data_IF_488982047830
#
_entry.id   IF_488982047830
#
_cell.length_a   1.000
_cell.length_b   1.000
_cell.length_c   1.000
_cell.angle_alpha   90.00
_cell.angle_beta   90.00
_cell.angle_gamma   90.00
#
_symmetry.space_group_name_H-M   'P 1'
#
loop_
_entity.id
_entity.type
_entity.pdbx_description
1 polymer ?
#
# COMPACT_ATOMS: atom_id res chain seq x y z
N UNK A 1 9.90 -12.27 14.07
CA UNK A 1 8.70 -11.63 14.68
C UNK A 1 8.77 -10.48 13.10
N UNK A 2 7.53 -10.37 12.59
CA UNK A 2 7.71 -9.43 11.42
C UNK A 2 7.77 -7.86 11.95
N UNK A 3 8.94 -7.13 11.81
CA UNK A 3 9.35 -6.02 12.27
C UNK A 3 8.35 -5.26 11.60
N UNK A 4 7.02 -4.61 11.43
CA UNK A 4 6.54 -3.72 10.96
C UNK A 4 7.55 -2.64 10.80
N UNK A 5 7.73 -1.50 9.48
CA UNK A 5 8.83 -0.22 9.71
C UNK A 5 7.90 0.75 10.20
N UNK A 6 8.52 1.45 11.73
CA UNK A 6 8.23 2.36 12.34
C UNK A 6 7.31 3.54 11.46
N UNK A 7 7.81 3.59 10.49
CA UNK A 7 7.22 4.68 9.25
C UNK A 7 7.51 4.39 7.91
N UNK A 8 6.42 4.65 7.61
CA UNK A 8 6.28 4.85 5.90
C UNK A 8 6.70 5.88 5.54
N UNK A 9 7.37 6.09 4.30
CA UNK A 9 8.51 7.00 3.97
C UNK A 9 7.78 7.45 3.08
N UNK A 10 7.13 6.37 1.97
CA UNK A 10 6.07 6.07 0.41
C UNK A 10 5.46 5.41 0.24
N UNK A 11 4.38 5.21 -0.36
CA UNK A 11 4.02 4.49 -0.55
C UNK A 11 3.48 4.50 -2.18
N UNK A 12 3.81 3.65 -2.80
CA UNK A 12 3.46 3.83 -4.95
C UNK A 12 2.79 2.94 -4.74
N UNK A 13 1.37 3.32 -5.58
CA UNK A 13 0.72 2.85 -6.31
C UNK A 13 0.43 2.25 -8.01
N UNK A 14 1.19 1.10 -8.71
CA UNK A 14 1.62 0.49 -9.68
C UNK A 14 -0.17 0.39 -10.33
N UNK A 15 -0.66 1.68 -11.18
CA UNK A 15 -2.01 1.48 -11.77
C UNK A 15 -1.97 0.70 -13.19
N UNK A 16 -0.85 0.42 -13.43
CA UNK A 16 -0.53 -0.57 -14.54
C UNK A 16 -1.05 -1.96 -13.97
N UNK A 17 -1.04 -2.63 -12.85
CA UNK A 17 -1.14 -3.96 -12.28
C UNK A 17 -2.30 -3.63 -11.53
N UNK A 18 -2.47 -2.63 -11.56
CA UNK A 18 -3.50 -2.72 -10.51
C UNK A 18 -5.01 -3.17 -11.16
N UNK A 19 -5.90 -3.95 -10.62
CA UNK A 19 -7.02 -4.72 -11.36
C UNK A 19 -8.13 -4.20 -10.78
N UNK A 20 -8.02 -2.79 -9.54
CA UNK A 20 -9.04 -2.23 -9.31
C UNK A 20 -9.95 -3.32 -8.50
N UNK A 21 -9.65 -3.99 -7.69
CA UNK A 21 -10.26 -5.06 -6.18
C UNK A 21 -10.59 -4.30 -5.36
N UNK A 22 -10.11 -3.47 -5.15
CA UNK A 22 -10.41 -2.31 -4.08
C UNK A 22 -10.09 -2.59 -2.20
N UNK A 23 -9.77 -4.25 -2.30
CA UNK A 23 -9.05 -4.85 -1.43
C UNK A 23 -8.24 -3.60 0.22
N UNK A 24 -7.61 -2.74 -1.04
CA UNK A 24 -6.99 -1.39 -0.12
C UNK A 24 -7.29 -0.56 1.03
N UNK A 25 -8.49 -0.49 0.06
CA UNK A 25 -9.42 0.75 0.11
C UNK A 25 -10.40 -0.05 1.78
N UNK A 26 -10.90 -0.80 1.52
CA UNK A 26 -11.51 -1.85 2.38
C UNK A 26 -10.84 -2.11 3.50
N UNK A 27 -9.41 -2.14 3.58
CA UNK A 27 -8.60 -2.48 4.74
C UNK A 27 -7.97 -1.44 5.57
N UNK A 28 -8.00 -0.55 4.61
CA UNK A 28 -7.54 1.20 5.27
C UNK A 28 -7.89 2.35 4.46
N UNK A 29 -9.24 2.47 4.17
CA UNK A 29 -9.86 3.56 4.00
C UNK A 29 -9.62 5.08 4.06
N UNK A 30 -8.61 5.02 5.15
CA UNK A 30 -8.07 6.45 5.23
C UNK A 30 -6.51 6.61 4.96
N UNK A 31 -6.07 5.58 4.49
CA UNK A 31 -4.57 5.59 3.56
C UNK A 31 -5.28 5.48 2.11
N UNK A 32 -6.33 5.00 1.40
CA UNK A 32 -6.21 4.85 0.43
C UNK A 32 -7.69 5.05 -0.64
N UNK A 33 -7.75 5.12 -1.90
CA UNK A 33 -8.75 5.87 -2.28
C UNK A 33 -8.96 5.22 -4.05
N UNK A 34 -10.20 5.15 -4.50
CA UNK A 34 -10.15 4.97 -5.89
C UNK A 34 -10.39 6.21 -6.64
N UNK A 35 -10.07 6.24 -7.86
CA UNK A 35 -9.86 6.93 -8.63
C UNK A 35 -11.11 7.01 -9.31
N UNK A 36 -11.29 7.69 -10.21
CA UNK A 36 -12.57 7.96 -11.12
C UNK A 36 -12.44 6.45 -12.13
N UNK A 37 -11.16 5.85 -12.58
CA UNK A 37 -10.99 4.79 -13.03
C UNK A 37 -11.40 3.67 -12.56
N UNK A 38 -11.26 3.67 -11.46
CA UNK A 38 -11.82 2.42 -10.39
C UNK A 38 -10.23 2.12 -9.75
N UNK A 39 -8.92 2.45 -9.79
CA UNK A 39 -7.71 2.91 -9.56
C UNK A 39 -7.45 3.14 -7.91
N UNK A 40 -6.60 2.07 -7.53
CA UNK A 40 -6.27 2.69 -6.10
C UNK A 40 -5.14 3.69 -6.13
N UNK A 41 -5.60 4.40 -5.24
CA UNK A 41 -4.53 5.68 -5.10
C UNK A 41 -4.45 5.79 -3.64
N UNK A 42 -3.09 6.32 -3.27
CA UNK A 42 -2.71 6.41 -2.13
C UNK A 42 -3.04 8.17 -1.51
N UNK A 43 -3.67 8.06 -0.35
CA UNK A 43 -4.62 9.83 0.56
C UNK A 43 -3.17 9.97 1.36
N UNK A 44 -2.64 9.35 2.00
CA UNK A 44 -1.52 9.45 2.97
C UNK A 44 -0.79 7.97 3.51
N UNK A 45 0.47 8.43 3.59
CA UNK A 45 1.28 7.60 4.11
C UNK A 45 1.28 7.62 5.82
N UNK A 46 0.86 8.40 6.32
CA UNK A 46 0.74 8.64 7.73
C UNK A 46 -0.11 7.89 8.19
N UNK A 47 -0.59 7.40 9.47
CA UNK A 47 -1.77 6.54 9.93
C UNK A 47 -1.38 5.41 10.44
N UNK A 48 -2.36 4.07 10.31
CA UNK A 48 -1.70 2.85 10.72
C UNK A 48 -1.08 2.06 10.15
N UNK A 49 0.59 2.07 10.33
CA UNK A 49 1.32 1.14 9.75
C UNK A 49 0.98 -0.14 9.39
N UNK A 50 0.40 -0.57 10.13
CA UNK A 50 -0.06 -2.02 10.46
C UNK A 50 -1.69 -2.03 9.17
N UNK A 51 -2.32 -1.34 9.19
CA UNK A 51 -3.51 -1.32 8.24
C UNK A 51 -2.63 -0.67 6.57
N UNK A 52 -1.89 0.06 6.88
CA UNK A 52 -1.19 0.36 5.72
C UNK A 52 -0.56 -0.85 4.79
N UNK A 53 0.21 -1.85 5.65
CA UNK A 53 0.98 -2.98 5.41
C UNK A 53 0.04 -4.05 5.04
N UNK A 54 -1.43 -3.95 6.31
CA UNK A 54 -2.60 -5.25 5.41
C UNK A 54 -2.75 -5.08 4.46
N UNK A 55 -3.02 -3.64 3.95
CA UNK A 55 -3.88 -3.13 2.22
C UNK A 55 -2.52 -3.70 1.34
N UNK A 56 -1.33 -3.42 1.83
CA UNK A 56 -0.48 -3.44 0.40
C UNK A 56 -0.72 -5.05 0.93
N UNK A 57 0.10 -6.09 1.90
CA UNK A 57 -0.36 -7.86 1.59
C UNK A 57 -1.64 -8.20 0.74
N UNK A 58 -3.03 -7.23 0.79
CA UNK A 58 -3.99 -7.72 0.62
C UNK A 58 -4.10 -7.99 -1.07
N UNK A 59 -3.30 -6.95 -1.78
CA UNK A 59 -2.71 -6.83 -3.07
C UNK A 59 -2.42 -8.13 -3.81
N UNK A 60 -3.20 -8.67 -4.78
CA UNK A 60 -3.06 -10.19 -4.98
C UNK A 60 -2.38 -10.00 -6.61
N UNK A 61 -1.45 -9.01 -6.94
CA UNK A 61 -0.93 -8.46 -8.06
C UNK A 61 0.07 -7.69 -7.66
N UNK A 62 -0.02 -7.23 -6.50
CA UNK A 62 1.49 -6.99 -5.82
C UNK A 62 1.61 -5.08 -6.29
N UNK A 63 0.69 -4.51 -6.48
CA UNK A 63 0.20 -3.09 -6.96
C UNK A 63 0.91 -1.86 -6.24
N UNK A 64 0.78 -2.20 -4.85
CA UNK A 64 1.68 -1.98 -3.62
C UNK A 64 3.02 -1.70 -3.30
N UNK A 65 3.64 -0.82 -3.49
CA UNK A 65 4.58 -0.76 -3.43
C UNK A 65 4.90 0.56 -1.95
N UNK A 66 5.67 -0.35 -1.12
CA UNK A 66 5.64 0.66 0.57
C UNK A 66 7.25 0.40 1.04
N UNK A 67 7.31 1.79 1.09
CA UNK A 67 9.12 1.91 1.62
C UNK A 67 8.82 2.64 2.79
N UNK A 68 9.75 2.04 3.52
CA UNK A 68 10.11 2.94 4.88
C UNK A 68 11.05 3.90 5.01
N UNK A 69 10.99 4.66 6.20
CA UNK A 69 11.96 5.86 6.68
C UNK A 69 13.01 5.88 5.84
N UNK A 70 13.70 4.84 5.66
CA UNK A 70 15.01 4.85 4.87
C UNK A 70 15.48 4.72 3.43
N UNK A 71 13.53 5.03 3.18
CA UNK A 71 13.86 4.58 1.37
C UNK A 71 13.74 3.29 0.89
N UNK A 72 13.97 2.09 1.60
CA UNK A 72 13.97 1.09 1.41
C UNK A 72 12.74 0.24 1.40
N UNK A 73 12.10 -0.47 0.02
CA UNK A 73 11.02 -0.79 -0.58
C UNK A 73 10.67 -2.50 0.80
N UNK A 74 9.99 -2.14 1.52
CA UNK A 74 9.86 -3.39 2.61
C UNK A 74 8.55 -4.02 2.05
N UNK A 75 7.93 -3.23 1.14
CA UNK A 75 6.91 -4.51 0.30
C UNK A 75 6.54 -3.79 -1.11
N UNK A 76 6.21 -4.83 -2.20
CA UNK A 76 6.42 -6.17 -1.71
C UNK A 76 7.59 -7.06 -1.65
N UNK A 77 8.01 -8.09 -1.30
CA UNK A 77 9.31 -8.36 -0.75
C UNK A 77 9.50 -8.74 -2.58
N UNK A 78 11.11 -8.35 -2.97
CA UNK A 78 11.42 -8.53 -4.17
C UNK A 78 11.93 -10.44 -4.21
N UNK A 79 10.97 -11.10 -4.64
CA UNK A 79 11.30 -12.48 -4.93
C UNK A 79 12.76 -12.86 -5.54
#
# INVERSE_FOLDING_TARGET
>A
MDELPKKISRIEINRETCISVASCVEIAPENFELDDDGKARAITKDGDIAGIMQAAKSCPVDAIKVFDEKGRQVWPPLA
#
